data_IF_280390318031
#
_entry.id   IF_280390318031
#
_cell.length_a   1.000
_cell.length_b   1.000
_cell.length_c   1.000
_cell.angle_alpha   90.00
_cell.angle_beta   90.00
_cell.angle_gamma   90.00
#
_symmetry.space_group_name_H-M   'P 1'
#
loop_
_entity.id
_entity.type
_entity.pdbx_description
1 polymer ?
#
# COMPACT_ATOMS: atom_id res chain seq x y z
N UNK A 1 21.76 28.06 43.29
CA UNK A 1 22.94 27.84 42.08
C UNK A 1 22.25 27.40 41.42
N UNK A 2 21.82 27.66 40.40
CA UNK A 2 21.05 26.93 39.51
C UNK A 2 21.58 26.69 38.16
N UNK A 3 22.03 25.29 37.78
CA UNK A 3 23.12 24.71 36.64
C UNK A 3 21.76 24.49 35.12
N UNK A 4 22.67 25.79 34.99
CA UNK A 4 22.22 25.94 33.34
C UNK A 4 22.54 24.54 32.29
N UNK A 5 21.97 23.96 32.23
CA UNK A 5 22.02 23.08 31.09
C UNK A 5 22.15 23.78 29.80
N UNK A 6 23.50 23.62 29.20
CA UNK A 6 24.42 24.24 27.94
C UNK A 6 24.09 23.08 26.89
N UNK A 7 22.44 23.46 26.35
CA UNK A 7 22.53 22.65 24.96
C UNK A 7 23.31 22.67 24.22
N UNK A 8 24.22 22.14 23.85
CA UNK A 8 25.07 21.29 22.64
C UNK A 8 24.42 21.75 21.07
N UNK A 9 24.87 22.26 20.67
CA UNK A 9 24.75 22.89 19.72
C UNK A 9 24.70 21.60 18.30
N UNK A 10 23.14 21.26 17.44
CA UNK A 10 23.31 20.64 16.86
C UNK A 10 24.38 19.86 16.22
N UNK A 11 24.60 18.50 16.03
CA UNK A 11 25.80 18.12 15.55
C UNK A 11 25.51 17.78 13.66
N UNK A 12 26.58 18.28 12.49
CA UNK A 12 26.68 17.79 11.13
C UNK A 12 25.55 16.52 11.33
N UNK A 13 26.00 15.67 11.70
CA UNK A 13 25.16 14.18 11.70
C UNK A 13 23.46 14.38 12.10
N UNK A 14 22.86 14.98 13.15
CA UNK A 14 21.81 15.23 13.24
C UNK A 14 20.85 16.13 12.46
N UNK A 15 21.52 16.98 11.33
CA UNK A 15 21.24 17.89 10.67
C UNK A 15 21.21 16.89 9.15
N UNK A 16 22.28 16.09 8.82
CA UNK A 16 21.82 15.30 7.99
C UNK A 16 20.82 14.05 7.96
N UNK A 17 20.69 13.72 9.25
CA UNK A 17 19.50 12.77 9.72
C UNK A 17 17.88 13.59 9.54
N UNK A 18 17.98 14.77 9.69
CA UNK A 18 16.83 15.74 9.92
C UNK A 18 16.23 15.74 8.09
N UNK A 19 17.40 16.15 7.15
CA UNK A 19 17.35 16.33 5.75
C UNK A 19 16.82 14.84 5.38
N UNK A 20 16.83 13.90 5.96
CA UNK A 20 17.09 12.35 5.08
C UNK A 20 15.10 12.21 5.56
N UNK A 21 15.52 12.42 6.95
CA UNK A 21 13.74 12.66 7.62
C UNK A 21 12.88 13.60 6.76
N UNK A 22 12.80 14.26 6.58
CA UNK A 22 12.60 15.51 6.05
C UNK A 22 11.71 14.64 4.44
N UNK A 23 12.70 14.82 3.89
CA UNK A 23 12.99 14.25 2.03
C UNK A 23 12.24 12.98 2.40
N UNK A 24 12.20 11.85 3.33
CA UNK A 24 11.39 10.43 3.27
C UNK A 24 9.69 11.12 3.85
N UNK A 25 9.34 11.92 4.77
CA UNK A 25 8.26 12.35 4.81
C UNK A 25 7.27 13.25 3.89
N UNK A 26 8.18 13.97 3.21
CA UNK A 26 7.62 14.75 2.11
C UNK A 26 7.57 13.81 0.78
N UNK A 27 8.10 12.72 0.31
CA UNK A 27 7.72 11.65 -0.43
C UNK A 27 6.62 10.96 -0.10
N UNK A 28 6.26 10.31 1.54
CA UNK A 28 5.86 9.86 1.62
C UNK A 28 4.48 10.50 1.61
N UNK A 29 4.47 11.60 1.87
CA UNK A 29 2.76 12.48 1.39
C UNK A 29 2.80 12.73 -0.12
N UNK A 30 3.55 13.07 -0.91
CA UNK A 30 3.16 13.27 -2.15
C UNK A 30 2.75 11.64 -2.78
N UNK A 31 3.42 10.70 -2.03
CA UNK A 31 2.43 9.15 -2.63
C UNK A 31 1.37 8.71 -2.40
N UNK A 32 0.91 9.46 -1.31
CA UNK A 32 -0.07 8.73 -0.56
C UNK A 32 -0.97 10.16 -0.88
N UNK A 33 -0.97 11.79 -1.55
CA UNK A 33 -1.86 12.54 -1.92
C UNK A 33 -2.25 12.11 -3.71
N UNK A 34 -0.96 11.34 -4.60
CA UNK A 34 -1.18 11.05 -5.75
C UNK A 34 -1.80 9.65 -5.86
N UNK A 35 -2.08 8.75 -4.42
CA UNK A 35 -2.72 7.61 -4.01
C UNK A 35 -4.09 7.77 -4.03
N UNK A 36 -4.41 9.17 -2.94
CA UNK A 36 -5.67 9.34 -2.70
C UNK A 36 -6.75 10.19 -3.57
N UNK A 37 -5.79 10.96 -4.43
CA UNK A 37 -6.43 11.06 -6.06
C UNK A 37 -6.98 9.55 -6.98
N UNK A 38 -6.24 8.94 -6.98
CA UNK A 38 -6.41 7.95 -8.25
C UNK A 38 -7.38 6.95 -7.25
N UNK A 39 -7.30 6.66 -5.96
CA UNK A 39 -8.57 6.07 -5.17
C UNK A 39 -10.00 6.58 -5.40
N UNK A 40 -10.20 8.04 -5.50
CA UNK A 40 -10.98 8.87 -5.71
C UNK A 40 -11.65 8.94 -7.09
N UNK A 41 -10.58 8.56 -7.64
CA UNK A 41 -11.15 8.84 -9.59
C UNK A 41 -11.61 7.10 -9.44
N UNK A 42 -11.18 6.29 -9.24
CA UNK A 42 -11.59 4.84 -9.09
C UNK A 42 -12.64 4.85 -8.52
N UNK A 43 -12.96 4.82 -7.60
CA UNK A 43 -14.41 5.43 -7.13
C UNK A 43 -15.53 5.95 -8.09
N UNK A 44 -15.21 6.91 -8.49
CA UNK A 44 -15.86 7.55 -9.30
C UNK A 44 -16.44 6.76 -10.50
N UNK A 45 -15.22 6.29 -11.36
CA UNK A 45 -15.46 5.35 -12.30
C UNK A 45 -15.85 4.10 -12.20
N UNK A 46 -16.08 3.64 -10.94
CA UNK A 46 -16.73 2.47 -10.81
C UNK A 46 -18.65 2.81 -10.54
N UNK A 47 -18.58 4.37 -10.17
CA UNK A 47 -19.80 4.05 -9.72
C UNK A 47 -20.67 4.77 -11.16
N UNK A 48 -19.57 5.43 -12.10
CA UNK A 48 -20.11 5.79 -13.42
C UNK A 48 -20.31 4.69 -13.96
N UNK A 49 -19.71 3.82 -14.30
CA UNK A 49 -19.98 2.55 -14.77
C UNK A 49 -20.72 1.87 -14.73
N UNK A 50 -21.39 1.42 -13.25
CA UNK A 50 -22.44 0.82 -12.43
C UNK A 50 -23.68 1.52 -13.16
N UNK A 51 -23.21 2.89 -12.83
CA UNK A 51 -24.93 3.43 -12.84
C UNK A 51 -25.17 3.42 -14.50
N UNK A 52 -24.11 3.34 -15.05
CA UNK A 52 -24.68 3.17 -17.06
C UNK A 52 -24.77 2.13 -16.92
N UNK A 53 -24.00 1.17 -16.60
CA UNK A 53 -24.97 -0.74 -16.91
C UNK A 53 -26.92 -0.46 -16.51
N UNK A 54 -26.59 0.05 -15.21
CA UNK A 54 -28.01 -0.02 -14.92
C UNK A 54 -28.83 0.74 -15.12
N UNK A 55 -28.68 2.41 -16.02
CA UNK A 55 -29.48 2.64 -16.79
C UNK A 55 -29.47 1.47 -18.05
N UNK A 56 -28.39 0.92 -18.68
CA UNK A 56 -28.77 0.47 -20.14
C UNK A 56 -29.76 -0.64 -20.00
N UNK A 57 -29.75 -1.65 -18.57
CA UNK A 57 -30.48 -2.64 -18.10
C UNK A 57 -31.88 -2.27 -17.76
N UNK A 58 -32.14 -1.09 -17.90
CA UNK A 58 -33.55 -0.47 -17.46
C UNK A 58 -34.33 0.26 -18.26
N UNK A 59 -33.37 0.13 -19.70
CA UNK A 59 -33.91 0.67 -21.27
C UNK A 59 -34.81 -0.35 -21.82
N UNK A 60 -35.91 -0.03 -22.59
CA UNK A 60 -36.67 -0.79 -23.28
C UNK A 60 -35.70 -1.80 -24.65
N UNK A 61 -35.42 -2.56 -25.17
CA UNK A 61 -34.79 -2.88 -25.88
C UNK A 61 -34.60 -2.07 -27.25
N UNK A 62 -35.85 -1.46 -27.77
CA UNK A 62 -35.93 -0.64 -28.82
C UNK A 62 -35.06 0.32 -28.89
N UNK A 63 -34.81 1.06 -27.97
CA UNK A 63 -33.84 2.34 -27.09
C UNK A 63 -32.49 1.72 -27.05
N UNK A 64 -32.14 0.31 -27.11
CA UNK A 64 -30.84 0.51 -27.29
C UNK A 64 -30.00 0.08 -28.81
N UNK A 65 -30.92 -0.33 -29.51
CA UNK A 65 -30.32 -0.33 -30.63
C UNK A 65 -30.20 0.93 -31.45
N UNK A 66 -30.75 2.40 -30.70
CA UNK A 66 -30.02 3.25 -31.24
C UNK A 66 -29.44 4.38 -30.49
N UNK A 67 -28.53 3.94 -29.73
CA UNK A 67 -27.71 4.02 -29.12
C UNK A 67 -26.18 4.21 -30.56
N UNK A 68 -25.87 4.88 -30.82
CA UNK A 68 -24.83 5.71 -31.97
C UNK A 68 -23.82 4.72 -31.85
N UNK A 69 -23.21 3.88 -32.83
CA UNK A 69 -21.81 3.07 -32.66
C UNK A 69 -20.69 3.68 -32.20
N UNK A 70 -19.93 2.67 -31.05
CA UNK A 70 -19.01 3.63 -29.98
C UNK A 70 -18.22 4.74 -31.07
N UNK A 71 -18.46 5.85 -30.19
CA UNK A 71 -17.77 7.13 -31.26
C UNK A 71 -16.26 6.78 -30.72
N UNK A 72 -15.08 7.75 -31.70
CA UNK A 72 -13.58 7.71 -31.12
C UNK A 72 -13.42 7.59 -29.62
N UNK A 73 -14.63 8.51 -28.96
CA UNK A 73 -14.49 9.22 -27.62
C UNK A 73 -14.31 8.21 -26.79
N UNK A 74 -15.27 7.60 -27.29
CA UNK A 74 -15.82 5.63 -25.82
C UNK A 74 -14.27 5.22 -26.32
N UNK A 75 -13.76 4.75 -27.05
CA UNK A 75 -12.18 4.04 -27.46
C UNK A 75 -10.86 4.74 -26.57
N UNK A 76 -11.08 6.06 -26.79
CA UNK A 76 -9.93 7.08 -25.70
C UNK A 76 -10.07 6.45 -24.10
N UNK A 77 -11.64 7.16 -23.95
CA UNK A 77 -12.07 6.10 -22.41
C UNK A 77 -11.62 5.19 -21.91
N UNK A 78 -11.94 3.63 -22.73
CA UNK A 78 -11.80 2.67 -22.56
C UNK A 78 -10.07 2.99 -22.35
N UNK A 79 -8.77 3.19 -22.90
CA UNK A 79 -7.36 3.13 -22.81
C UNK A 79 -7.75 3.51 -21.71
N UNK A 80 -7.78 5.16 -21.45
CA UNK A 80 -7.19 5.77 -20.46
C UNK A 80 -7.79 5.29 -19.24
N UNK A 81 -8.80 4.37 -18.89
CA UNK A 81 -9.39 3.64 -17.89
C UNK A 81 -8.46 2.75 -17.21
N UNK A 82 -8.25 1.82 -18.92
CA UNK A 82 -6.94 0.69 -18.61
C UNK A 82 -5.49 1.36 -18.05
N UNK A 83 -5.77 2.42 -18.59
CA UNK A 83 -4.13 3.05 -18.13
C UNK A 83 -4.09 3.55 -16.70
N UNK A 84 -5.48 4.04 -15.94
CA UNK A 84 -5.76 4.11 -14.24
C UNK A 84 -5.39 3.03 -13.99
N UNK A 85 -6.01 2.09 -14.15
CA UNK A 85 -6.15 0.56 -13.23
C UNK A 85 -4.86 0.27 -12.68
N UNK A 86 -3.92 0.25 -14.35
CA UNK A 86 -2.66 -0.01 -14.16
C UNK A 86 -2.11 1.11 -13.43
N UNK A 87 -1.68 2.32 -13.34
CA UNK A 87 -1.50 2.98 -12.67
C UNK A 87 -1.86 2.81 -10.71
N UNK A 88 -2.66 1.92 -11.04
CA UNK A 88 -3.00 2.38 -9.14
C UNK A 88 -3.12 1.12 -8.81
N UNK A 89 -2.62 -0.49 -9.50
CA UNK A 89 -1.90 -1.83 -9.09
C UNK A 89 -0.38 -1.51 -9.24
N UNK A 90 0.32 -0.35 -9.88
CA UNK A 90 1.54 -0.48 -9.76
C UNK A 90 2.15 0.86 -8.38
N UNK A 91 1.15 1.75 -8.08
CA UNK A 91 1.34 2.70 -6.57
C UNK A 91 1.19 1.59 -5.42
N UNK A 92 -0.01 0.95 -5.82
CA UNK A 92 0.05 -1.02 -4.62
C UNK A 92 1.03 -1.27 -4.48
N UNK A 93 1.62 -2.05 -5.44
CA UNK A 93 3.29 -2.79 -5.39
C UNK A 93 3.92 -1.36 -5.06
N UNK A 94 3.89 0.13 -5.00
CA UNK A 94 4.79 0.70 -4.51
C UNK A 94 4.87 1.17 -2.79
N UNK A 95 3.62 0.64 -2.65
CA UNK A 95 3.21 1.00 -1.17
C UNK A 95 4.05 -0.01 -0.10
N UNK A 96 4.13 -0.93 -0.90
CA UNK A 96 4.81 -2.35 -0.58
C UNK A 96 6.11 -2.70 -0.21
N UNK A 97 6.57 -2.08 -1.33
CA UNK A 97 8.01 -1.87 -1.42
C UNK A 97 8.71 -0.99 -0.68
N UNK A 98 8.37 -0.09 -0.62
CA UNK A 98 7.91 1.68 0.20
C UNK A 98 8.24 0.77 1.89
N UNK A 99 7.14 -0.28 2.66
CA UNK A 99 7.08 -0.57 4.11
C UNK A 99 7.90 -1.70 4.49
N UNK A 100 8.33 -2.52 3.23
CA UNK A 100 9.76 -2.93 3.55
C UNK A 100 10.95 -2.02 3.23
N UNK A 101 11.60 -1.21 2.92
CA UNK A 101 12.10 -0.32 3.25
C UNK A 101 12.36 0.27 4.32
N UNK A 102 11.29 0.66 4.72
CA UNK A 102 11.28 1.53 5.95
C UNK A 102 11.34 0.96 6.67
N UNK A 103 11.21 -0.53 6.78
CA UNK A 103 11.54 -1.21 7.91
C UNK A 103 13.16 -1.94 8.40
N UNK A 104 13.26 -1.49 7.14
CA UNK A 104 14.66 -2.26 7.10
C UNK A 104 15.98 -0.87 6.39
N UNK A 105 16.03 0.03 7.37
CA UNK A 105 17.08 1.04 6.85
C UNK A 105 18.58 1.17 6.41
N UNK A 106 18.94 0.02 7.51
CA UNK A 106 20.28 -0.37 7.21
C UNK A 106 21.03 -1.33 6.76
N UNK A 107 20.29 -1.88 5.58
CA UNK A 107 20.32 -2.93 5.05
C UNK A 107 20.33 -2.65 3.16
N UNK A 108 21.20 -2.24 3.09
CA UNK A 108 21.22 -1.73 1.41
C UNK A 108 20.93 -3.24 0.30
N UNK A 109 20.87 -4.01 0.87
CA UNK A 109 20.60 -5.14 -0.27
C UNK A 109 18.85 -5.54 -0.41
N UNK A 110 18.34 -5.28 0.45
CA UNK A 110 17.14 -5.14 0.91
C UNK A 110 16.56 -4.02 -0.08
N UNK A 111 17.06 -2.49 0.10
CA UNK A 111 16.62 -1.78 -0.44
C UNK A 111 17.46 -2.09 -2.31
N UNK A 112 18.05 -2.39 -2.40
CA UNK A 112 18.44 -2.40 -4.18
C UNK A 112 17.10 -3.50 -4.95
N UNK A 113 16.87 -5.13 -3.81
CA UNK A 113 15.96 -5.97 -4.23
C UNK A 113 14.68 -5.29 -4.57
N UNK A 114 14.54 -4.32 -3.28
CA UNK A 114 13.27 -3.73 -3.46
C UNK A 114 13.03 -2.58 -4.90
N UNK A 115 14.23 -1.76 -5.34
CA UNK A 115 13.95 -1.28 -6.48
C UNK A 115 14.04 -1.88 -7.66
N UNK A 116 15.08 -3.09 -7.58
CA UNK A 116 15.33 -3.99 -9.12
C UNK A 116 13.44 -5.02 -8.59
N UNK A 117 13.04 -5.05 -8.03
CA UNK A 117 11.45 -5.63 -7.75
C UNK A 117 10.72 -4.54 -8.60
N UNK A 118 10.60 -3.16 -8.15
CA UNK A 118 9.58 -2.36 -8.68
C UNK A 118 10.14 -1.90 -10.09
N UNK A 119 11.61 -2.01 -10.45
CA UNK A 119 11.38 -1.70 -11.95
C UNK A 119 10.60 -2.92 -12.88
N UNK A 120 11.06 -4.42 -12.23
CA UNK A 120 10.60 -5.27 -12.96
C UNK A 120 8.93 -5.51 -12.95
N UNK A 121 8.16 -4.35 -11.59
CA UNK A 121 7.08 -4.65 -11.99
C UNK A 121 6.79 -3.21 -12.66
N UNK A 122 7.14 -1.94 -12.89
CA UNK A 122 6.82 -1.22 -13.90
C UNK A 122 7.01 -2.06 -15.67
N UNK A 123 8.26 -2.40 -15.78
CA UNK A 123 8.80 -3.00 -16.89
C UNK A 123 7.49 -3.75 -17.78
N UNK A 124 7.24 -4.91 -16.63
CA UNK A 124 5.93 -5.81 -16.76
C UNK A 124 4.47 -5.60 -17.00
N UNK A 125 3.96 -4.09 -16.29
CA UNK A 125 2.93 -3.21 -16.55
C UNK A 125 2.64 -2.67 -17.38
N UNK A 126 4.12 -2.26 -17.92
CA UNK A 126 4.00 -1.30 -19.31
C UNK A 126 4.24 -2.25 -20.50
N UNK A 127 5.04 -3.08 -20.54
CA UNK A 127 4.97 -4.48 -21.52
C UNK A 127 3.51 -4.88 -21.72
N UNK A 128 2.75 -5.18 -20.52
CA UNK A 128 1.71 -5.57 -21.45
C UNK A 128 -0.09 -4.53 -21.39
N UNK A 129 0.98 -3.49 -21.12
CA UNK A 129 -0.20 -1.87 -21.94
C UNK A 129 -0.27 -1.85 -23.08
N UNK A 130 1.53 -1.93 -23.59
CA UNK A 130 1.67 -1.53 -24.53
C UNK A 130 1.66 -2.99 -25.86
N UNK A 131 1.43 -3.98 -25.52
CA UNK A 131 0.54 -5.43 -26.05
C UNK A 131 -0.51 -4.97 -26.37
N UNK A 132 -1.63 -4.94 -25.10
CA UNK A 132 -2.94 -4.94 -24.94
C UNK A 132 -3.22 -3.78 -25.96
N UNK A 133 -3.21 -2.18 -26.21
CA UNK A 133 -2.79 -1.38 -27.16
C UNK A 133 -2.92 -1.54 -28.42
N UNK A 134 -1.71 -2.38 -28.67
CA UNK A 134 -0.83 -2.69 -30.11
C UNK A 134 -2.11 -4.14 -30.42
N UNK A 135 -2.98 -4.71 -29.66
CA UNK A 135 -3.74 -5.70 -30.28
C UNK A 135 -4.91 -5.41 -30.91
N UNK A 136 -5.30 -4.22 -29.84
CA UNK A 136 -6.72 -3.47 -29.61
C UNK A 136 -6.78 -2.73 -31.19
N UNK A 137 -5.31 -1.88 -31.29
CA UNK A 137 -5.66 -0.71 -32.39
C UNK A 137 -5.44 -1.91 -33.83
N UNK A 138 -4.84 -3.42 -33.77
CA UNK A 138 -4.86 -4.21 -35.19
C UNK A 138 -6.13 -4.40 -35.15
N UNK A 139 -6.67 -5.03 -34.43
CA UNK A 139 -8.00 -6.07 -34.76
C UNK A 139 -9.04 -5.20 -33.43
N UNK A 140 -9.97 -5.16 -33.42
CA UNK A 140 -11.08 -4.07 -31.80
C UNK A 140 -11.60 -5.19 -31.68
N UNK A 141 -12.15 -6.29 -32.42
CA UNK A 141 -12.80 -8.01 -32.18
C UNK A 141 -11.87 -8.56 -31.13
N UNK A 142 -10.44 -8.56 -31.09
CA UNK A 142 -9.70 -9.31 -30.69
C UNK A 142 -9.26 -8.44 -29.12
N UNK A 143 -10.37 -7.35 -29.06
CA UNK A 143 -10.01 -6.83 -27.47
C UNK A 143 -10.53 -7.94 -26.18
N UNK A 144 -9.71 -8.48 -25.84
CA UNK A 144 -10.05 -9.93 -24.68
C UNK A 144 -9.10 -11.13 -25.16
N UNK A 145 -8.88 -11.21 -26.51
CA UNK A 145 -7.47 -12.43 -26.73
C UNK A 145 -6.73 -12.32 -25.62
N UNK A 146 -5.93 -13.21 -25.09
CA UNK A 146 -4.87 -13.91 -23.85
C UNK A 146 -4.22 -12.24 -23.97
N UNK A 147 -4.34 -11.62 -23.39
CA UNK A 147 -2.82 -11.06 -23.11
C UNK A 147 -1.66 -11.61 -22.05
N UNK A 148 -0.63 -11.59 -22.46
CA UNK A 148 0.35 -12.11 -21.65
C UNK A 148 -0.24 -11.51 -19.82
N UNK A 149 -0.77 -11.35 -19.37
CA UNK A 149 -1.44 -10.62 -18.16
C UNK A 149 -0.44 -11.47 -16.90
N UNK A 150 0.53 -12.85 -16.99
CA UNK A 150 1.66 -13.03 -16.36
C UNK A 150 2.61 -12.09 -16.22
N UNK A 151 2.75 -11.38 -17.50
CA UNK A 151 4.19 -10.14 -17.59
C UNK A 151 3.55 -9.29 -16.40
N UNK A 152 2.01 -9.10 -16.13
CA UNK A 152 1.94 -7.75 -15.03
C UNK A 152 1.86 -8.98 -13.38
N UNK A 153 1.28 -9.95 -13.45
CA UNK A 153 1.18 -10.74 -12.37
C UNK A 153 2.02 -10.81 -11.59
N UNK A 154 3.30 -11.49 -12.43
CA UNK A 154 4.09 -12.30 -11.91
C UNK A 154 5.30 -11.55 -10.96
N UNK A 155 5.52 -10.38 -11.93
CA UNK A 155 6.47 -9.07 -11.06
C UNK A 155 5.64 -8.83 -10.03
N UNK A 156 4.60 -8.42 -9.73
CA UNK A 156 3.57 -8.18 -9.02
C UNK A 156 3.66 -9.12 -7.43
N UNK A 157 3.22 -10.05 -8.11
CA UNK A 157 3.53 -11.21 -6.80
C UNK A 157 4.63 -11.48 -6.37
N UNK A 158 5.63 -11.45 -7.01
CA UNK A 158 6.84 -11.74 -6.66
C UNK A 158 7.46 -10.62 -5.93
N UNK A 159 7.02 -9.20 -6.33
CA UNK A 159 7.30 -7.60 -5.28
C UNK A 159 6.66 -8.33 -4.23
N UNK A 160 5.44 -8.72 -4.02
CA UNK A 160 4.50 -8.65 -2.88
C UNK A 160 5.28 -9.86 -2.12
N UNK A 161 5.58 -10.75 -2.41
CA UNK A 161 5.87 -12.07 -1.62
C UNK A 161 7.35 -11.88 -0.67
N UNK A 162 8.18 -10.87 -1.64
CA UNK A 162 9.61 -10.55 -1.58
C UNK A 162 9.44 -9.24 -0.01
N UNK A 163 8.76 -8.23 -0.57
CA UNK A 163 8.89 -7.82 0.47
C UNK A 163 8.21 -8.11 1.57
N UNK A 164 6.99 -9.02 1.63
CA UNK A 164 6.69 -9.42 2.91
C UNK A 164 7.33 -10.33 3.83
N UNK A 165 8.18 -11.39 2.60
CA UNK A 165 9.54 -11.96 3.38
C UNK A 165 10.57 -11.43 4.23
N UNK A 166 10.61 -9.63 3.70
CA UNK A 166 12.04 -9.03 4.35
C UNK A 166 11.15 -9.11 5.46
N UNK A 167 9.78 -8.55 5.84
CA UNK A 167 9.23 -7.73 6.95
C UNK A 167 9.10 -9.34 8.04
N UNK A 168 8.86 -10.43 7.88
CA UNK A 168 9.05 -11.88 8.23
C UNK A 168 10.14 -11.91 9.04
N UNK A 169 11.52 -12.00 8.29
CA UNK A 169 12.60 -12.11 8.22
C UNK A 169 13.00 -11.38 9.14
N UNK A 170 12.42 -9.83 9.56
CA UNK A 170 13.25 -8.86 10.35
C UNK A 170 12.16 -9.12 11.78
N UNK A 171 10.76 -9.84 11.49
CA UNK A 171 9.93 -9.89 12.94
C UNK A 171 10.89 -10.87 13.52
N UNK A 172 11.60 -11.89 13.12
CA UNK A 172 12.14 -12.99 13.10
C UNK A 172 13.22 -12.65 14.31
N UNK A 173 14.26 -11.79 13.59
CA UNK A 173 15.84 -11.43 14.09
C UNK A 173 15.09 -10.38 15.48
N UNK A 174 14.38 -9.61 15.00
CA UNK A 174 13.63 -9.14 16.64
C UNK A 174 13.43 -9.89 17.21
N UNK A 175 12.57 -11.41 17.86
CA UNK A 175 12.29 -11.90 18.64
C UNK A 175 13.50 -12.68 19.04
N UNK A 176 14.48 -12.76 18.21
CA UNK A 176 15.84 -13.81 18.69
C UNK A 176 16.92 -12.46 19.78
N UNK A 177 16.40 -11.53 19.28
CA UNK A 177 17.48 -10.29 20.16
C UNK A 177 16.62 -9.73 21.13
N UNK A 178 15.21 -10.15 21.04
CA UNK A 178 14.65 -9.31 22.37
C UNK A 178 14.17 -10.01 23.73
N UNK A 179 15.22 -10.88 23.87
CA UNK A 179 15.23 -11.92 24.89
C UNK A 179 15.37 -11.46 26.45
N UNK A 180 15.72 -10.04 26.38
CA UNK A 180 15.91 -9.20 28.02
C UNK A 180 15.28 -7.42 27.92
N UNK A 181 14.21 -7.43 29.03
CA UNK A 181 14.21 -6.19 29.54
C UNK A 181 13.52 -4.67 28.47
N UNK A 182 12.33 -5.40 27.46
CA UNK A 182 11.08 -4.62 27.03
C UNK A 182 9.97 -5.05 26.59
N UNK A 183 9.51 -6.10 27.27
CA UNK A 183 8.32 -7.08 26.96
C UNK A 183 7.21 -6.09 26.30
N UNK A 184 6.86 -4.61 27.08
CA UNK A 184 5.72 -4.18 26.28
C UNK A 184 5.96 -3.63 24.72
N UNK A 185 6.57 -2.74 24.73
CA UNK A 185 7.02 -2.14 23.25
C UNK A 185 7.38 -3.18 22.07
N UNK A 186 8.59 -4.19 22.54
CA UNK A 186 8.56 -4.74 21.35
C UNK A 186 7.43 -6.37 21.38
N UNK A 187 6.25 -6.58 21.99
CA UNK A 187 5.16 -6.91 21.74
C UNK A 187 4.37 -6.12 21.15
N UNK A 188 4.29 -4.82 21.15
CA UNK A 188 3.41 -3.84 19.77
C UNK A 188 3.89 -3.91 18.59
N UNK A 189 5.46 -3.83 18.52
CA UNK A 189 6.24 -3.91 17.15
C UNK A 189 5.93 -5.13 16.44
N UNK A 190 5.56 -6.45 17.51
CA UNK A 190 5.56 -7.32 16.99
C UNK A 190 4.45 -7.83 16.24
N UNK A 191 2.93 -7.47 17.47
CA UNK A 191 2.03 -7.15 16.45
C UNK A 191 1.58 -6.79 15.22
N UNK A 192 1.94 -5.64 15.26
CA UNK A 192 1.99 -4.26 14.23
C UNK A 192 2.69 -5.05 12.91
N UNK A 193 3.96 -5.64 12.67
CA UNK A 193 4.56 -6.74 11.83
C UNK A 193 4.02 -7.54 10.98
N UNK A 194 3.05 -8.22 12.43
CA UNK A 194 2.75 -9.55 12.01
C UNK A 194 0.83 -8.73 11.12
N UNK A 195 0.59 -7.98 12.03
CA UNK A 195 -0.65 -7.30 10.62
C UNK A 195 0.01 -6.23 9.25
N UNK A 196 1.19 -6.45 9.00
CA UNK A 196 1.58 -6.33 7.68
C UNK A 196 2.14 -7.47 7.09
N UNK A 197 1.86 -8.55 7.61
CA UNK A 197 2.70 -9.60 7.00
C UNK A 197 1.05 -10.15 6.32
N UNK A 198 0.15 -10.84 7.23
CA UNK A 198 -1.53 -11.06 7.25
C UNK A 198 -1.77 -10.36 6.08
N UNK A 199 -1.48 -9.05 5.81
CA UNK A 199 -2.28 -7.97 4.68
C UNK A 199 -1.47 -8.16 3.05
N UNK A 200 0.40 -8.46 3.39
CA UNK A 200 0.53 -8.87 2.58
C UNK A 200 0.37 -10.09 1.41
N UNK A 201 -0.18 -11.40 2.92
CA UNK A 201 -0.56 -12.21 2.14
C UNK A 201 -1.98 -12.87 2.05
N UNK A 202 -3.14 -11.87 2.29
CA UNK A 202 -3.77 -11.29 1.22
C UNK A 202 -4.43 -11.03 0.55
N UNK A 203 -3.67 -9.91 -0.07
CA UNK A 203 -3.23 -9.62 -1.57
C UNK A 203 -2.63 -10.85 -2.01
N UNK A 204 -1.51 -11.10 -1.76
CA UNK A 204 -1.07 -12.47 -2.77
C UNK A 204 -1.90 -13.20 -3.42
N UNK A 205 -3.23 -13.75 -2.13
CA UNK A 205 -4.04 -14.45 -2.16
C UNK A 205 -4.92 -14.26 -3.45
N UNK A 206 -5.40 -13.23 -3.26
CA UNK A 206 -6.97 -12.15 -4.25
C UNK A 206 -5.39 -12.34 -5.65
N UNK A 207 -4.41 -11.70 -5.81
CA UNK A 207 -3.98 -11.89 -7.37
C UNK A 207 -3.71 -13.17 -7.60
N UNK A 208 -3.72 -14.28 -6.94
CA UNK A 208 -3.51 -15.41 -7.10
C UNK A 208 -4.72 -15.97 -7.62
N UNK A 209 -5.79 -15.98 -6.89
CA UNK A 209 -7.15 -16.61 -7.70
C UNK A 209 -7.63 -15.58 -8.81
N UNK A 210 -7.25 -14.46 -8.86
CA UNK A 210 -7.47 -13.32 -10.16
C UNK A 210 -6.71 -14.24 -11.39
N UNK A 211 -5.57 -14.13 -11.02
CA UNK A 211 -4.68 -15.38 -12.46
C UNK A 211 -5.33 -16.34 -12.58
N UNK A 212 -5.62 -16.83 -11.79
CA UNK A 212 -5.95 -18.62 -11.66
C UNK A 212 -7.67 -18.43 -12.59
N UNK A 213 -8.22 -17.58 -12.32
CA UNK A 213 -9.59 -17.50 -13.00
C UNK A 213 -9.37 -16.71 -14.59
N UNK A 214 -8.40 -16.05 -14.88
CA UNK A 214 -7.91 -15.91 -15.81
C UNK A 214 -7.34 -16.50 -17.12
N UNK A 215 -7.08 -17.74 -16.56
CA UNK A 215 -6.15 -19.05 -17.23
C UNK A 215 -7.01 -20.12 -17.19
N UNK A 216 -7.76 -20.14 -16.24
CA UNK A 216 -9.02 -21.45 -16.76
C UNK A 216 -10.22 -20.81 -17.46
N UNK A 217 -10.69 -19.49 -17.05
CA UNK A 217 -12.41 -18.94 -17.77
C UNK A 217 -11.97 -18.11 -18.85
N UNK A 218 -10.56 -18.07 -19.18
CA UNK A 218 -10.84 -17.00 -20.32
C UNK A 218 -11.52 -15.33 -19.81
N UNK A 219 -11.19 -14.63 -20.76
CA UNK A 219 -11.94 -13.01 -19.57
C UNK A 219 -13.25 -13.10 -20.44
N UNK A 220 -14.03 -14.40 -21.31
CA UNK A 220 -15.79 -14.01 -21.33
C UNK A 220 -16.45 -14.25 -20.28
N UNK A 221 -15.67 -15.40 -19.76
CA UNK A 221 -16.51 -15.50 -18.50
C UNK A 221 -17.06 -14.48 -17.61
N UNK A 222 -18.30 -14.27 -17.28
CA UNK A 222 -18.95 -13.58 -16.26
C UNK A 222 -18.34 -13.83 -15.14
N UNK A 223 -17.86 -14.81 -14.57
CA UNK A 223 -17.16 -14.56 -13.03
C UNK A 223 -15.68 -13.95 -13.48
N UNK A 224 -14.93 -13.97 -14.53
CA UNK A 224 -13.90 -13.41 -14.68
C UNK A 224 -13.97 -11.59 -14.53
N UNK A 225 -15.15 -11.15 -15.62
CA UNK A 225 -15.72 -9.74 -15.59
C UNK A 225 -15.71 -9.03 -14.60
N UNK A 226 -16.90 -10.18 -13.59
CA UNK A 226 -16.72 -9.44 -12.05
C UNK A 226 -15.92 -9.28 -11.05
N UNK A 227 -14.86 -10.60 -11.47
CA UNK A 227 -13.77 -10.18 -10.35
C UNK A 227 -13.14 -9.13 -10.91
N UNK A 228 -12.78 -9.09 -12.43
CA UNK A 228 -11.92 -7.90 -12.98
C UNK A 228 -12.32 -6.60 -12.83
N UNK A 229 -13.81 -5.78 -12.75
CA UNK A 229 -14.25 -4.61 -12.00
C UNK A 229 -13.98 -4.42 -11.04
N UNK A 230 -13.81 -5.84 -10.18
CA UNK A 230 -13.57 -5.30 -8.31
C UNK A 230 -12.55 -4.85 -7.94
N UNK A 231 -11.44 -5.97 -8.99
CA UNK A 231 -9.65 -6.01 -8.67
C UNK A 231 -9.27 -3.92 -8.57
N UNK A 232 -9.57 -3.36 -9.35
CA UNK A 232 -9.17 -1.98 -8.98
C UNK A 232 -9.31 -1.56 -8.08
N UNK A 233 -10.80 -1.47 -7.33
CA UNK A 233 -11.26 -1.49 -5.82
C UNK A 233 -10.57 -1.79 -4.74
N UNK A 234 -9.93 -3.17 -4.80
CA UNK A 234 -9.49 -4.06 -3.70
C UNK A 234 -7.87 -3.28 -3.80
N UNK A 235 -7.45 -3.15 -4.95
CA UNK A 235 -5.83 -2.57 -5.04
C UNK A 235 -6.01 -1.04 -4.29
N UNK A 236 -7.16 -0.28 -4.66
CA UNK A 236 -7.43 1.00 -4.00
C UNK A 236 -7.30 0.90 -2.65
N UNK A 237 -7.99 -0.29 -1.96
CA UNK A 237 -8.63 0.30 -0.52
C UNK A 237 -6.77 -0.52 0.44
N UNK A 238 -6.51 -1.44 -0.40
CA UNK A 238 -5.22 -2.19 0.25
C UNK A 238 -4.60 -1.19 1.12
N UNK A 239 -3.79 -0.24 0.65
CA UNK A 239 -2.62 1.11 0.67
C UNK A 239 -3.40 1.83 2.62
N UNK A 240 -4.64 2.06 1.98
CA UNK A 240 -5.39 3.04 3.03
C UNK A 240 -5.41 1.81 4.31
N UNK A 241 -5.72 0.69 4.30
CA UNK A 241 -5.87 -0.56 4.71
C UNK A 241 -4.43 -0.25 5.40
N UNK A 242 -3.24 -0.86 5.06
CA UNK A 242 -2.00 -0.52 5.58
C UNK A 242 -1.79 1.08 6.62
N UNK A 243 -1.91 1.71 5.94
CA UNK A 243 -1.89 3.27 6.43
C UNK A 243 -2.59 3.73 7.84
N UNK A 244 -4.08 3.55 7.65
CA UNK A 244 -4.75 3.47 8.70
C UNK A 244 -4.30 2.21 10.03
N UNK A 245 -4.27 0.92 9.71
CA UNK A 245 -2.78 0.34 10.77
C UNK A 245 -1.89 0.39 11.29
N UNK A 246 -1.09 1.52 10.51
CA UNK A 246 0.34 2.14 11.02
C UNK A 246 -0.30 2.95 11.79
N UNK A 247 -0.98 4.12 11.23
CA UNK A 247 -1.87 5.23 12.45
C UNK A 247 -2.28 4.79 13.63
N UNK A 248 -3.01 4.27 13.68
CA UNK A 248 -3.87 3.08 14.80
C UNK A 248 -2.61 2.80 15.78
N UNK A 249 -1.57 2.21 15.02
CA UNK A 249 -0.35 1.52 15.96
C UNK A 249 0.37 2.40 16.42
N UNK A 250 0.61 3.89 16.03
CA UNK A 250 1.62 4.91 16.19
C UNK A 250 0.86 5.59 17.53
N UNK A 251 -0.38 5.84 17.21
CA UNK A 251 -1.12 6.58 18.13
C UNK A 251 -1.54 5.32 19.83
N UNK A 252 -1.35 4.60 19.69
CA UNK A 252 -1.31 3.41 20.81
C UNK A 252 -0.23 4.19 21.19
N UNK A 253 0.66 3.72 20.76
CA UNK A 253 2.20 3.46 21.21
C UNK A 253 2.36 5.32 21.98
N UNK A 254 1.92 6.38 21.55
CA UNK A 254 1.80 8.16 21.89
C UNK A 254 0.92 8.18 23.76
N UNK A 255 -0.53 7.63 23.39
CA UNK A 255 -0.96 7.39 24.12
C UNK A 255 -0.19 6.59 25.91
N UNK A 256 0.69 5.15 25.42
CA UNK A 256 0.74 4.19 26.30
C UNK A 256 2.33 5.28 26.97
N UNK A 257 3.11 5.44 26.28
CA UNK A 257 3.81 7.00 27.02
C UNK A 257 3.48 7.74 27.56
N UNK A 258 2.78 8.53 27.22
CA UNK A 258 2.06 9.99 28.32
C UNK A 258 1.42 9.11 29.74
N UNK A 259 1.11 7.72 29.24
CA UNK A 259 0.40 7.57 31.08
C UNK A 259 2.02 7.04 31.10
N UNK A 260 2.72 6.16 31.03
CA UNK A 260 4.05 5.86 31.64
C UNK A 260 4.76 7.07 32.47
N UNK A 261 4.39 8.34 31.59
CA UNK A 261 5.59 9.48 31.67
C UNK A 261 4.50 10.36 33.09
N UNK A 262 2.74 10.31 33.05
CA UNK A 262 2.37 10.36 34.26
C UNK A 262 2.42 9.93 35.68
N UNK A 263 2.17 8.63 35.27
CA UNK A 263 2.91 7.93 36.95
C UNK A 263 4.17 8.04 37.34
N UNK A 264 5.18 8.24 36.32
CA UNK A 264 6.34 8.57 36.76
C UNK A 264 6.34 9.83 37.68
N UNK A 265 5.60 10.90 37.01
CA UNK A 265 5.67 12.19 37.93
C UNK A 265 4.90 11.91 38.76
N UNK A 266 3.66 11.36 39.16
CA UNK A 266 2.90 10.86 40.49
C UNK A 266 4.00 10.19 41.61
N UNK A 267 4.64 9.44 40.92
CA UNK A 267 5.33 9.07 42.27
C UNK A 267 6.80 9.48 42.63
N UNK A 268 7.30 10.20 41.56
CA UNK A 268 8.59 11.19 42.39
C UNK A 268 7.54 12.26 43.13
N UNK A 269 6.25 12.65 42.45
CA UNK A 269 5.88 13.75 43.42
C UNK A 269 5.55 13.33 44.80
N UNK A 270 5.28 12.31 45.17
CA UNK A 270 4.72 11.46 46.50
C UNK A 270 6.34 11.47 47.37
N UNK A 271 7.20 10.47 46.33
CA UNK A 271 7.91 10.70 46.93
C UNK A 271 8.45 11.63 47.90
N UNK A 272 8.31 12.69 46.95
CA UNK A 272 9.48 14.15 47.44
C UNK A 272 8.66 14.59 49.00
N UNK A 273 7.42 14.70 48.66
CA UNK A 273 6.30 14.45 49.57
C UNK A 273 6.47 14.00 50.57
N UNK A 274 6.61 12.28 50.68
CA UNK A 274 7.04 11.52 51.83
C UNK A 274 8.02 11.90 52.55
N UNK A 275 9.45 12.29 51.70
CA UNK A 275 10.56 12.74 52.60
C UNK A 275 10.66 13.73 53.01
N UNK A 276 9.33 15.03 52.81
CA UNK A 276 9.63 15.73 53.63
C UNK A 276 8.98 15.92 55.00
N UNK A 277 7.67 15.04 55.00
CA UNK A 277 7.05 14.83 56.97
C UNK A 277 7.81 13.59 57.27
N UNK A 278 9.09 13.22 56.86
CA UNK A 278 9.66 12.56 58.03
C UNK A 278 11.25 13.23 58.44
N UNK A 279 11.17 14.65 58.17
CA UNK A 279 12.25 15.42 58.46
C UNK A 279 11.52 16.92 59.97
N UNK A 280 11.21 16.39 60.70
CA UNK A 280 10.53 17.37 61.48
C UNK A 280 10.37 16.40 63.13
#
# INVERSE_FOLDING_TARGET
MSSRTTESPLSNFDIFNLRVGIFQTAVGFLFFGVYCTLFIATILIFITTSLVLQIITNLPPSSLFQLDPPNHKHYNLIIVLSIMDRLNYLLSDGIVTWRAWILCPSNPLVKLAMCICMILSCAGTFLDTGLTAKKFLRNPENYGAKTNILLMVVPLLVTNLAATSVIVYKMINMRKFSTDKTHISALKVQKFLSLLIQSGLVYAIIWTIYTVLTLLHGRESLVFQAFASGMPLISAIYPLFIIIIAASNQRSNRSHRQLEGTEAEETGTLGLVSGSAIRQ
#
